data_IF_875294712161
#
_entry.id   IF_875294712161
#
_cell.length_a   1.000
_cell.length_b   1.000
_cell.length_c   1.000
_cell.angle_alpha   90.00
_cell.angle_beta   90.00
_cell.angle_gamma   90.00
#
_symmetry.space_group_name_H-M   'P 1'
#
loop_
_entity.id
_entity.type
_entity.pdbx_description
1 polymer ?
#
# COMPACT_ATOMS: atom_id res chain seq x y z
N UNK A 1 -7.83 20.42 -4.17
CA UNK A 1 -8.41 20.03 -2.72
C UNK A 1 -7.14 18.63 -2.67
N UNK A 2 -6.52 19.06 -1.62
CA UNK A 2 -5.45 17.75 -1.11
C UNK A 2 -6.45 17.15 -0.53
N UNK A 3 -6.29 15.17 -1.00
CA UNK A 3 -7.11 14.47 -0.55
C UNK A 3 -6.53 14.07 0.61
N UNK A 4 -7.18 14.21 2.19
CA UNK A 4 -5.93 14.09 3.11
C UNK A 4 -6.17 12.35 3.76
N UNK A 5 -6.32 11.77 2.10
CA UNK A 5 -6.46 10.42 2.60
C UNK A 5 -6.85 9.60 4.29
N UNK A 6 -7.49 9.99 4.86
CA UNK A 6 -8.11 9.66 6.51
C UNK A 6 -8.84 8.89 6.50
N UNK A 7 -9.61 9.22 5.39
CA UNK A 7 -11.19 8.05 5.52
C UNK A 7 -11.39 7.11 3.95
N UNK A 8 -10.15 6.89 3.61
CA UNK A 8 -10.04 6.16 2.19
C UNK A 8 -8.54 5.02 2.81
N UNK A 9 -9.79 3.87 2.48
CA UNK A 9 -8.44 2.52 2.81
C UNK A 9 -7.49 2.24 1.69
N UNK A 10 -6.48 2.41 1.87
CA UNK A 10 -5.41 1.92 0.95
C UNK A 10 -5.68 0.54 0.12
N UNK A 11 -6.11 -0.45 0.45
CA UNK A 11 -6.31 -1.72 -0.27
C UNK A 11 -7.71 -1.79 -0.68
N UNK A 12 -8.85 -1.22 -0.31
CA UNK A 12 -10.31 -1.35 -0.11
C UNK A 12 -10.96 -0.43 -1.03
N UNK A 13 -10.61 0.97 -1.37
CA UNK A 13 -11.06 1.78 -1.89
C UNK A 13 -10.13 2.18 -3.37
N UNK A 14 -10.93 2.73 -4.23
CA UNK A 14 -10.06 3.10 -5.34
C UNK A 14 -10.05 4.45 -5.78
N UNK A 15 -8.34 4.80 -4.81
CA UNK A 15 -8.05 5.99 -5.22
C UNK A 15 -7.31 6.38 -6.06
N UNK A 16 -6.51 5.25 -6.51
CA UNK A 16 -5.86 5.90 -7.20
C UNK A 16 -6.02 5.59 -9.07
N UNK A 17 -7.00 5.25 -8.93
CA UNK A 17 -7.80 4.66 -10.10
C UNK A 17 -9.62 4.42 -9.69
N UNK A 18 -9.50 3.65 -11.50
CA UNK A 18 -10.91 2.89 -11.01
C UNK A 18 -10.65 1.25 -10.32
N UNK A 19 -9.06 1.04 -10.55
CA UNK A 19 -9.44 -0.18 -9.59
C UNK A 19 -8.77 -0.33 -8.31
N UNK A 20 -9.13 -0.98 -7.38
CA UNK A 20 -8.74 -1.47 -6.03
C UNK A 20 -6.88 -2.11 -5.96
N UNK A 21 -6.10 -1.80 -5.35
CA UNK A 21 -5.08 -1.94 -5.04
C UNK A 21 -5.16 -3.60 -5.00
N UNK A 22 -6.28 -3.78 -3.85
CA UNK A 22 -6.18 -5.25 -3.48
C UNK A 22 -6.46 -6.15 -4.71
N UNK A 23 -7.05 -5.76 -5.90
CA UNK A 23 -6.99 -6.80 -6.99
C UNK A 23 -5.57 -6.50 -7.63
N UNK A 24 -5.33 -5.20 -7.85
CA UNK A 24 -3.67 -5.05 -8.75
C UNK A 24 -2.88 -6.32 -7.87
N UNK A 25 -2.49 -5.69 -6.99
CA UNK A 25 -1.58 -7.06 -5.79
C UNK A 25 -2.33 -7.59 -4.71
N UNK A 26 -3.19 -8.29 -5.42
CA UNK A 26 -3.95 -9.65 -4.37
C UNK A 26 -2.69 -10.42 -3.32
N UNK A 27 -1.37 -10.42 -4.35
CA UNK A 27 -0.65 -10.77 -3.19
C UNK A 27 -0.06 -10.30 -1.93
N UNK A 28 0.20 -8.79 -2.31
CA UNK A 28 0.50 -8.12 -1.12
C UNK A 28 -0.54 -7.85 0.14
N UNK A 29 -1.98 -7.75 -0.84
CA UNK A 29 -2.98 -7.88 -0.16
C UNK A 29 -3.19 -9.15 0.92
N UNK A 30 -3.22 -10.40 0.59
CA UNK A 30 -3.10 -11.73 1.41
C UNK A 30 -1.68 -11.42 2.52
N UNK A 31 -0.94 -10.69 2.29
CA UNK A 31 0.36 -11.19 3.01
C UNK A 31 -0.34 -9.76 4.25
N UNK A 32 -0.30 -8.49 3.83
CA UNK A 32 -0.12 -7.70 4.80
C UNK A 32 -1.52 -7.86 5.77
N UNK A 33 -0.94 -7.88 7.12
CA UNK A 33 -1.69 -8.06 8.66
C UNK A 33 -3.27 -6.72 8.52
N UNK A 34 -3.10 -5.37 8.43
CA UNK A 34 -3.91 -4.43 8.65
C UNK A 34 -4.30 -3.94 7.18
N UNK A 35 -5.55 -4.64 6.71
CA UNK A 35 -6.33 -5.06 5.44
C UNK A 35 -7.13 -3.15 5.21
N UNK A 36 -7.15 -2.64 6.47
CA UNK A 36 -8.20 -1.20 6.39
C UNK A 36 -7.29 -0.46 7.13
N UNK A 37 -6.40 -0.51 6.58
CA UNK A 37 -5.32 1.01 6.86
C UNK A 37 -5.56 1.73 5.88
N UNK A 38 -5.73 3.34 6.41
CA UNK A 38 -6.41 3.94 5.85
C UNK A 38 -4.69 4.94 4.71
N UNK A 39 -5.21 5.64 3.47
CA UNK A 39 -4.00 6.05 2.82
C UNK A 39 -2.97 6.91 3.44
N UNK A 40 -3.15 7.68 4.36
CA UNK A 40 -2.78 9.04 5.82
C UNK A 40 -1.95 7.93 5.89
N UNK A 41 -2.54 7.12 6.82
CA UNK A 41 -1.82 6.26 8.04
C UNK A 41 -0.68 5.64 7.27
N UNK A 42 -1.02 4.76 5.94
CA UNK A 42 -0.33 4.09 5.33
C UNK A 42 1.30 5.14 4.67
N UNK A 43 0.82 6.76 4.19
CA UNK A 43 1.54 7.52 4.17
C UNK A 43 2.41 7.41 5.03
N UNK A 44 2.20 7.89 6.23
CA UNK A 44 3.58 8.17 7.59
C UNK A 44 3.74 7.28 7.75
N UNK A 45 3.66 5.92 7.59
CA UNK A 45 4.55 4.40 7.74
C UNK A 45 5.66 4.66 6.58
N UNK A 46 5.70 5.52 5.51
CA UNK A 46 6.35 5.66 4.71
C UNK A 46 6.65 4.12 3.57
N UNK A 47 6.96 4.44 2.75
CA UNK A 47 6.75 3.62 1.34
C UNK A 47 7.80 2.79 1.26
N UNK A 48 9.25 3.07 2.24
CA UNK A 48 10.48 2.39 1.54
C UNK A 48 10.80 0.92 1.83
N UNK A 49 11.77 0.34 0.87
CA UNK A 49 11.45 -1.28 1.52
C UNK A 49 12.48 -1.32 2.57
N UNK A 50 12.09 -1.74 3.48
CA UNK A 50 13.40 -2.21 4.52
C UNK A 50 13.21 -1.35 6.02
N UNK A 51 12.29 -0.03 6.15
CA UNK A 51 12.29 0.63 7.17
C UNK A 51 10.89 0.83 7.64
N UNK A 52 10.52 -0.21 8.55
CA UNK A 52 9.70 0.52 9.85
C UNK A 52 8.59 0.47 10.08
N UNK A 53 7.90 0.41 8.76
CA UNK A 53 6.63 0.64 8.84
C UNK A 53 5.15 -0.76 8.38
N UNK A 54 5.48 -1.30 7.69
CA UNK A 54 4.70 -2.24 7.25
C UNK A 54 4.21 -3.64 8.30
N UNK A 55 3.22 -4.31 8.70
CA UNK A 55 3.30 -5.49 9.12
C UNK A 55 2.50 -6.73 8.09
N UNK A 56 3.35 -7.69 7.82
CA UNK A 56 3.31 -8.74 6.76
C UNK A 56 3.10 -9.83 7.94
N UNK A 57 2.36 -10.97 7.75
CA UNK A 57 1.55 -12.06 7.80
C UNK A 57 3.54 -13.05 8.48
N UNK A 58 4.22 -13.05 7.05
CA UNK A 58 5.35 -13.05 7.07
C UNK A 58 6.52 -12.47 6.34
N UNK A 59 7.90 -12.92 6.54
CA UNK A 59 8.76 -12.32 5.91
C UNK A 59 8.45 -12.24 4.35
N UNK A 60 8.63 -11.58 3.26
CA UNK A 60 8.54 -11.21 2.04
C UNK A 60 9.37 -11.94 1.32
N UNK A 61 9.27 -13.06 0.37
CA UNK A 61 10.29 -13.74 -0.55
C UNK A 61 10.90 -12.16 -1.21
N UNK A 62 11.88 -12.69 -2.35
CA UNK A 62 12.70 -11.79 -3.14
C UNK A 62 11.62 -11.06 -4.04
N UNK A 63 10.48 -12.13 -4.71
CA UNK A 63 9.95 -11.73 -5.84
C UNK A 63 8.51 -10.88 -5.31
N UNK A 64 8.24 -11.25 -3.78
CA UNK A 64 7.60 -9.97 -2.84
C UNK A 64 7.65 -8.82 -2.56
N UNK A 65 9.46 -8.69 -2.33
CA UNK A 65 9.95 -7.55 -2.20
C UNK A 65 9.70 -6.72 -3.48
N UNK A 66 10.02 -7.25 -4.43
CA UNK A 66 9.69 -6.82 -6.02
C UNK A 66 8.60 -5.80 -6.27
N UNK A 67 7.22 -7.14 -5.56
CA UNK A 67 6.20 -6.67 -6.22
C UNK A 67 6.02 -5.31 -4.89
N UNK A 68 6.73 -5.43 -3.86
CA UNK A 68 5.99 -4.38 -3.18
C UNK A 68 7.17 -2.76 -3.62
N UNK A 69 7.83 -3.01 -4.30
CA UNK A 69 8.52 -1.99 -5.01
C UNK A 69 7.95 -1.78 -6.13
N UNK A 70 7.53 -2.50 -6.73
CA UNK A 70 6.20 -1.87 -7.85
C UNK A 70 5.23 -1.02 -7.42
N UNK A 71 4.48 -1.87 -6.41
CA UNK A 71 3.71 -1.03 -5.89
C UNK A 71 4.10 0.62 -5.35
N UNK A 72 4.95 0.48 -4.48
CA UNK A 72 5.80 1.72 -3.90
C UNK A 72 6.12 2.76 -4.94
N UNK A 73 6.48 2.31 -6.62
CA UNK A 73 6.59 3.04 -7.76
C UNK A 73 5.48 3.76 -7.93
N UNK A 74 4.41 2.95 -8.38
CA UNK A 74 2.61 3.49 -8.82
C UNK A 74 2.62 4.33 -7.66
N UNK A 75 2.58 4.39 -6.43
CA UNK A 75 2.58 5.48 -5.38
C UNK A 75 2.95 6.53 -5.16
N UNK A 76 4.05 6.49 -5.93
CA UNK A 76 5.30 7.71 -5.52
C UNK A 76 4.57 8.48 -7.15
N UNK A 77 3.52 8.25 -7.78
CA UNK A 77 2.97 9.05 -8.86
C UNK A 77 2.05 9.66 -8.27
N UNK A 78 1.47 9.48 -6.82
CA UNK A 78 0.73 10.55 -6.33
C UNK A 78 1.14 11.80 -5.57
N UNK A 79 -0.01 12.62 -5.79
CA UNK A 79 0.28 13.84 -4.67
C UNK A 79 -0.63 13.71 -3.99
N UNK A 80 -0.08 13.34 -2.55
CA UNK A 80 -1.39 13.00 -1.53
C UNK A 80 -1.06 14.53 -1.14
#
# INVERSE_FOLDING_TARGET
MVWDGEQTLFWNDSWMDEIQLKTQFARLFQLCLDKDITVADMHRLGWDVGDNGWQWRKALFAWEEELWRECCAVLTNVEL
#
